data_IF_671081064915
#
_entry.id   IF_671081064915
#
_cell.length_a   1.000
_cell.length_b   1.000
_cell.length_c   1.000
_cell.angle_alpha   90.00
_cell.angle_beta   90.00
_cell.angle_gamma   90.00
#
_symmetry.space_group_name_H-M   'P 1'
#
loop_
_entity.id
_entity.type
_entity.pdbx_description
1 polymer ?
#
# COMPACT_ATOMS: atom_id res chain seq x y z
N UNK A 1 37.36 -47.35 -22.73
CA UNK A 1 37.76 -45.71 -22.14
C UNK A 1 36.47 -45.46 -21.97
N UNK A 2 35.83 -45.27 -21.13
CA UNK A 2 34.40 -44.69 -20.87
C UNK A 2 34.56 -42.70 -21.02
N UNK A 3 33.97 -41.87 -22.08
CA UNK A 3 33.97 -40.95 -21.71
C UNK A 3 32.35 -40.60 -21.13
N UNK A 4 33.08 -39.95 -19.73
CA UNK A 4 31.88 -38.87 -19.29
C UNK A 4 31.40 -37.66 -19.70
N UNK A 5 30.35 -37.74 -19.51
CA UNK A 5 29.77 -36.06 -20.16
C UNK A 5 30.25 -35.07 -19.21
N UNK A 6 30.39 -33.81 -19.93
CA UNK A 6 30.60 -32.75 -19.03
C UNK A 6 29.25 -32.10 -18.28
N UNK A 7 29.38 -32.10 -17.18
CA UNK A 7 28.13 -31.02 -16.65
C UNK A 7 28.52 -30.10 -16.55
N UNK A 8 26.78 -29.81 -17.18
CA UNK A 8 27.24 -28.03 -18.02
C UNK A 8 27.17 -27.56 -16.96
N UNK A 9 28.02 -26.39 -16.11
CA UNK A 9 27.68 -25.34 -15.05
C UNK A 9 26.79 -24.30 -15.64
N UNK A 10 25.07 -24.63 -15.14
CA UNK A 10 23.98 -23.77 -15.15
C UNK A 10 24.28 -23.64 -13.41
N UNK A 11 24.99 -22.04 -13.27
CA UNK A 11 25.02 -21.61 -11.75
C UNK A 11 25.96 -20.19 -11.52
N UNK A 12 26.64 -19.73 -12.60
CA UNK A 12 27.64 -18.46 -12.46
C UNK A 12 26.86 -17.15 -12.75
N UNK A 13 25.96 -16.78 -11.79
CA UNK A 13 25.71 -14.81 -12.17
C UNK A 13 27.44 -14.27 -12.29
N UNK A 14 27.46 -13.84 -13.45
CA UNK A 14 28.95 -13.72 -12.98
C UNK A 14 28.73 -11.97 -12.46
N UNK A 15 30.02 -12.17 -11.63
CA UNK A 15 30.36 -10.99 -10.78
C UNK A 15 29.79 -9.72 -11.83
N UNK A 16 30.34 -9.87 -12.71
CA UNK A 16 30.09 -8.37 -13.29
C UNK A 16 28.63 -8.37 -13.91
N UNK A 17 27.72 -9.30 -13.95
CA UNK A 17 26.29 -8.68 -14.22
C UNK A 17 25.78 -8.48 -12.75
N UNK A 18 26.13 -8.87 -11.45
CA UNK A 18 25.72 -8.54 -10.09
C UNK A 18 26.17 -7.38 -9.99
N UNK A 19 27.50 -6.85 -10.56
CA UNK A 19 27.51 -5.37 -10.43
C UNK A 19 27.15 -4.53 -11.28
N UNK A 20 26.83 -4.66 -12.54
CA UNK A 20 26.03 -3.87 -13.21
C UNK A 20 24.53 -3.59 -12.96
N UNK A 21 24.02 -4.75 -12.08
CA UNK A 21 22.43 -4.62 -11.37
C UNK A 21 22.51 -3.54 -10.34
N UNK A 22 23.96 -3.89 -9.56
CA UNK A 22 24.39 -2.96 -8.40
C UNK A 22 24.09 -1.34 -9.29
N UNK A 23 25.29 -1.19 -9.89
CA UNK A 23 25.50 -0.08 -10.59
C UNK A 23 24.34 0.61 -10.81
N UNK A 24 22.77 -0.04 -11.72
CA UNK A 24 21.93 0.18 -12.27
C UNK A 24 21.26 0.61 -10.99
N UNK A 25 21.11 -0.14 -9.58
CA UNK A 25 20.39 0.22 -8.72
C UNK A 25 20.55 1.66 -8.03
N UNK A 26 22.24 1.92 -7.62
CA UNK A 26 22.48 3.08 -7.72
C UNK A 26 22.01 4.27 -8.61
N UNK A 27 21.91 4.24 -9.43
CA UNK A 27 21.41 5.21 -10.73
C UNK A 27 19.62 5.63 -10.11
N UNK A 28 18.77 4.54 -9.62
CA UNK A 28 17.43 5.10 -9.08
C UNK A 28 17.27 4.82 -7.44
N UNK A 29 17.92 4.56 -6.88
CA UNK A 29 17.84 4.22 -5.71
C UNK A 29 18.98 4.55 -4.60
N UNK A 30 18.56 4.69 -3.18
CA UNK A 30 19.73 4.90 -2.26
C UNK A 30 20.44 3.67 -1.96
N UNK A 31 21.43 3.38 -1.70
CA UNK A 31 22.38 2.04 -1.30
C UNK A 31 21.57 1.89 -0.09
N UNK A 32 21.45 0.79 0.11
CA UNK A 32 20.32 0.58 1.49
C UNK A 32 21.04 0.08 2.75
N UNK A 33 20.79 0.80 3.64
CA UNK A 33 21.55 1.00 5.12
C UNK A 33 22.07 -0.62 5.40
N UNK A 34 23.40 -0.22 6.03
CA UNK A 34 24.13 -1.48 6.03
C UNK A 34 23.80 -2.21 7.63
N UNK A 35 22.36 -2.19 8.13
CA UNK A 35 22.00 -2.80 9.47
C UNK A 35 20.97 -3.97 9.02
N UNK A 36 21.78 -5.31 9.60
CA UNK A 36 20.96 -6.48 9.32
C UNK A 36 19.37 -6.35 9.74
N UNK A 37 19.08 -5.30 11.12
CA UNK A 37 17.95 -5.08 11.44
C UNK A 37 16.83 -4.73 10.22
N UNK A 38 17.34 -3.47 9.58
CA UNK A 38 16.95 -3.05 8.69
C UNK A 38 16.28 -3.69 7.61
N UNK A 39 17.37 -4.75 6.78
CA UNK A 39 16.95 -5.62 6.07
C UNK A 39 16.20 -6.72 6.35
N UNK A 40 16.02 -7.07 7.88
CA UNK A 40 15.36 -8.31 8.55
C UNK A 40 13.71 -7.75 8.39
N UNK A 41 13.36 -6.23 8.95
CA UNK A 41 12.37 -5.84 9.07
C UNK A 41 11.91 -5.52 7.57
N UNK A 42 12.78 -5.28 6.76
CA UNK A 42 11.83 -5.32 4.91
C UNK A 42 11.65 -6.29 4.50
N UNK A 43 12.33 -7.24 4.40
CA UNK A 43 12.11 -8.50 4.41
C UNK A 43 10.82 -9.18 4.57
N UNK A 44 10.40 -9.16 6.16
CA UNK A 44 9.14 -9.20 7.12
C UNK A 44 7.99 -8.64 6.57
N UNK A 45 8.22 -7.23 6.83
CA UNK A 45 6.94 -6.28 6.25
C UNK A 45 6.65 -5.80 5.03
N UNK A 46 7.79 -6.58 3.82
CA UNK A 46 7.08 -6.83 2.12
C UNK A 46 6.48 -8.16 2.32
N UNK A 47 7.22 -9.26 2.60
CA UNK A 47 6.52 -10.35 2.30
C UNK A 47 5.44 -10.48 3.07
N UNK A 48 4.95 -10.37 4.53
CA UNK A 48 4.07 -10.22 5.24
C UNK A 48 2.79 -9.56 4.52
N UNK A 49 2.96 -7.64 3.84
CA UNK A 49 2.10 -7.30 2.74
C UNK A 49 1.80 -8.44 1.61
N UNK A 50 2.71 -8.86 1.45
CA UNK A 50 2.58 -9.76 -0.32
C UNK A 50 1.92 -10.93 -0.01
N UNK A 51 1.78 -11.96 1.20
CA UNK A 51 0.86 -12.82 1.75
C UNK A 51 -0.10 -12.83 2.07
N UNK A 52 -0.34 -11.54 2.35
CA UNK A 52 -1.94 -11.12 3.07
C UNK A 52 -2.53 -10.48 1.41
N UNK A 53 -2.09 -10.27 -0.09
CA UNK A 53 -2.19 -10.60 -1.18
C UNK A 53 -2.68 -11.92 -1.65
N UNK A 54 -1.69 -12.75 -1.48
CA UNK A 54 -2.13 -14.10 -2.03
C UNK A 54 -3.03 -14.68 -1.03
N UNK A 55 -3.05 -14.16 0.48
CA UNK A 55 -4.65 -14.92 1.24
C UNK A 55 -5.88 -14.72 0.63
N UNK A 56 -5.81 -13.07 0.33
CA UNK A 56 -7.04 -12.80 -0.90
C UNK A 56 -7.81 -13.41 -1.64
N UNK A 57 -6.85 -13.43 -2.51
CA UNK A 57 -6.88 -14.81 -3.77
C UNK A 57 -7.26 -16.20 -3.52
N UNK A 58 -6.91 -16.64 -2.37
CA UNK A 58 -7.09 -18.06 -1.48
C UNK A 58 -8.34 -18.11 -0.98
N UNK A 59 -9.30 -17.08 -0.53
CA UNK A 59 -10.29 -16.91 -0.10
C UNK A 59 -9.90 -16.56 1.22
N UNK A 60 -8.48 -16.81 1.98
CA UNK A 60 -8.54 -16.20 3.05
C UNK A 60 -8.61 -14.68 3.68
N UNK A 61 -9.20 -13.96 3.43
CA UNK A 61 -9.62 -12.11 3.46
C UNK A 61 -9.30 -12.02 5.09
N UNK A 62 -8.91 -10.36 4.49
CA UNK A 62 -8.95 -9.31 5.59
C UNK A 62 -10.79 -9.24 6.22
N UNK A 63 -10.88 -9.60 7.44
CA UNK A 63 -12.43 -9.31 8.14
C UNK A 63 -12.67 -7.76 7.99
N UNK A 64 -13.14 -7.66 6.86
CA UNK A 64 -13.82 -6.01 7.49
C UNK A 64 -14.87 -5.67 6.01
N UNK A 65 -15.49 -4.61 6.12
CA UNK A 65 -16.27 -4.26 4.79
C UNK A 65 -16.81 -5.28 4.40
N UNK A 66 -17.02 -5.82 3.17
CA UNK A 66 -17.82 -7.24 2.71
C UNK A 66 -18.00 -8.16 3.24
N UNK A 67 -16.36 -8.45 3.55
CA UNK A 67 -15.96 -9.47 4.03
C UNK A 67 -15.89 -10.26 5.67
N UNK A 68 -16.41 -9.23 5.78
CA UNK A 68 -16.57 -9.49 7.63
C UNK A 68 -16.85 -10.63 8.24
N UNK A 69 -17.81 -11.31 7.35
CA UNK A 69 -18.58 -12.55 7.81
C UNK A 69 -17.75 -14.03 7.36
N UNK A 70 -17.32 -13.45 6.54
CA UNK A 70 -16.72 -14.59 6.04
C UNK A 70 -15.65 -15.86 6.41
N UNK A 71 -16.55 -17.05 6.66
CA UNK A 71 -15.32 -18.01 7.29
C UNK A 71 -14.89 -17.52 8.66
N UNK A 72 -16.06 -16.80 9.37
CA UNK A 72 -15.40 -16.49 10.48
C UNK A 72 -15.71 -17.12 11.88
N UNK A 73 -14.77 -17.34 12.92
CA UNK A 73 -14.95 -18.49 14.05
C UNK A 73 -16.08 -18.27 14.84
N UNK A 74 -16.93 -18.81 15.56
CA UNK A 74 -18.21 -18.03 16.40
C UNK A 74 -17.49 -17.22 17.22
N UNK A 75 -16.83 -17.27 18.38
CA UNK A 75 -16.02 -16.61 19.49
C UNK A 75 -14.72 -14.99 18.52
N UNK A 76 -14.80 -14.62 17.17
CA UNK A 76 -14.11 -13.77 16.57
C UNK A 76 -14.24 -12.39 17.94
N UNK A 77 -13.53 -11.89 18.09
CA UNK A 77 -13.36 -10.66 18.70
C UNK A 77 -13.32 -9.73 17.61
N UNK A 78 -14.46 -8.70 17.78
CA UNK A 78 -15.02 -7.70 17.20
C UNK A 78 -15.91 -6.01 17.23
N UNK A 79 -15.33 -5.35 16.59
CA UNK A 79 -15.58 -3.90 16.91
C UNK A 79 -16.05 -3.43 15.38
N UNK A 80 -16.94 -2.14 15.64
CA UNK A 80 -17.11 -1.31 14.91
C UNK A 80 -16.37 -1.10 13.65
N UNK A 81 -16.83 -0.78 12.20
CA UNK A 81 -16.09 -0.50 11.71
C UNK A 81 -14.67 0.45 11.63
N UNK A 82 -15.63 1.82 12.09
CA UNK A 82 -15.66 3.12 12.05
C UNK A 82 -13.98 3.14 13.31
N UNK A 83 -14.72 2.36 14.78
CA UNK A 83 -13.30 2.54 15.59
C UNK A 83 -12.63 1.89 15.14
N UNK A 84 -12.49 0.40 14.25
CA UNK A 84 -11.55 -0.26 13.61
C UNK A 84 -10.85 0.48 12.68
N UNK A 85 -11.34 0.91 11.85
CA UNK A 85 -10.90 1.74 10.57
C UNK A 85 -10.23 2.81 11.34
N UNK A 86 -10.68 3.80 12.61
CA UNK A 86 -9.71 4.14 13.07
C UNK A 86 -8.00 4.35 13.76
N UNK A 87 -8.68 3.43 14.27
CA UNK A 87 -7.52 2.56 15.02
C UNK A 87 -6.40 2.05 14.27
N UNK A 88 -7.17 1.47 12.61
CA UNK A 88 -5.73 1.05 11.79
C UNK A 88 -4.89 2.34 11.72
N UNK A 89 -4.98 3.66 11.74
CA UNK A 89 -4.74 4.89 11.21
C UNK A 89 -4.02 5.60 12.34
N UNK A 90 -4.43 5.70 13.39
CA UNK A 90 -3.86 6.28 14.22
C UNK A 90 -2.60 6.18 14.42
N UNK A 91 -1.94 4.87 14.79
CA UNK A 91 -0.20 4.92 15.02
C UNK A 91 0.42 5.37 13.89
N UNK A 92 -0.22 5.20 12.76
CA UNK A 92 0.73 5.54 11.88
C UNK A 92 1.02 6.98 11.61
N UNK A 93 0.23 7.64 11.68
CA UNK A 93 -0.64 9.30 11.52
C UNK A 93 0.74 9.81 13.27
N UNK A 94 -0.08 9.11 14.22
CA UNK A 94 0.69 9.73 15.07
C UNK A 94 2.22 10.27 15.10
N UNK A 95 2.82 8.99 14.46
CA UNK A 95 4.47 8.42 14.44
C UNK A 95 4.69 9.66 13.67
N UNK A 96 4.03 9.87 12.49
CA UNK A 96 4.10 10.77 11.00
C UNK A 96 4.60 12.22 12.26
N UNK A 97 3.50 12.47 12.30
CA UNK A 97 3.34 14.03 13.12
C UNK A 97 4.52 13.94 14.17
N UNK A 98 4.83 12.90 15.00
CA UNK A 98 5.80 13.04 16.36
C UNK A 98 7.43 12.94 15.29
N UNK A 99 7.49 12.50 14.29
CA UNK A 99 8.86 12.45 13.58
C UNK A 99 9.10 13.89 12.83
N UNK A 100 8.58 14.96 13.10
CA UNK A 100 8.62 16.48 13.00
C UNK A 100 9.36 16.89 14.03
N UNK A 101 9.15 16.67 15.34
CA UNK A 101 9.41 16.94 16.69
C UNK A 101 10.64 16.19 17.08
N UNK A 102 10.59 15.20 16.54
CA UNK A 102 12.18 14.16 16.98
C UNK A 102 13.24 14.26 16.42
N UNK A 103 12.93 14.54 14.58
CA UNK A 103 13.92 14.86 13.89
C UNK A 103 13.78 16.25 13.08
N UNK A 104 14.31 17.33 14.16
CA UNK A 104 14.18 19.12 13.53
C UNK A 104 15.27 19.35 11.94
N UNK A 105 14.42 19.96 11.13
CA UNK A 105 15.54 19.71 9.84
C UNK A 105 16.12 21.34 9.84
N UNK A 106 17.22 20.92 9.63
CA UNK A 106 18.40 22.23 9.66
C UNK A 106 18.97 22.85 8.43
N UNK A 107 18.75 21.73 7.22
CA UNK A 107 19.62 22.12 5.88
C UNK A 107 18.92 22.00 4.63
N UNK A 108 19.06 22.61 3.45
CA UNK A 108 18.54 22.09 2.36
C UNK A 108 18.83 20.58 2.06
N UNK A 109 19.83 20.16 2.34
CA UNK A 109 19.92 18.60 2.01
C UNK A 109 19.06 17.82 2.79
N UNK A 110 17.74 17.92 3.96
CA UNK A 110 17.34 17.34 4.36
C UNK A 110 15.36 17.40 3.43
N UNK A 111 15.52 17.90 2.71
CA UNK A 111 13.93 18.61 1.50
C UNK A 111 13.22 17.64 1.26
N UNK A 112 14.00 16.52 0.92
CA UNK A 112 13.76 14.97 0.28
C UNK A 112 13.09 13.89 1.81
N UNK A 113 13.91 14.46 2.89
CA UNK A 113 13.36 13.66 3.86
C UNK A 113 12.21 14.17 4.50
N UNK A 114 11.90 15.56 4.76
CA UNK A 114 10.93 16.73 5.24
C UNK A 114 9.82 16.38 4.04
N UNK A 115 9.74 15.79 2.68
CA UNK A 115 8.95 15.54 1.64
C UNK A 115 8.39 14.42 1.95
N UNK A 116 9.00 13.32 2.09
CA UNK A 116 8.64 12.11 2.71
C UNK A 116 8.02 11.92 4.00
N UNK A 117 8.36 12.32 5.06
CA UNK A 117 7.69 12.29 6.46
C UNK A 117 6.97 13.21 6.14
N UNK A 118 6.19 14.24 5.81
CA UNK A 118 5.05 14.93 4.99
C UNK A 118 4.07 14.20 4.48
N UNK A 119 4.41 13.68 2.95
CA UNK A 119 3.87 12.97 2.34
C UNK A 119 2.60 11.74 3.43
N UNK A 120 3.72 10.94 3.90
CA UNK A 120 3.26 9.96 4.88
C UNK A 120 1.87 10.02 5.83
N UNK A 121 2.76 11.35 6.32
CA UNK A 121 1.54 12.35 7.44
C UNK A 121 0.21 12.46 6.95
N UNK A 122 0.57 13.02 5.88
CA UNK A 122 -0.62 13.53 5.24
C UNK A 122 -1.24 12.32 4.28
N UNK A 123 -0.79 11.46 3.85
CA UNK A 123 -1.80 10.45 3.85
C UNK A 123 -2.71 9.94 4.74
N UNK A 124 -1.68 9.32 5.72
CA UNK A 124 -2.85 9.17 7.10
C UNK A 124 -3.43 10.10 7.74
N UNK A 125 -3.46 11.18 7.36
CA UNK A 125 -4.36 12.39 7.91
C UNK A 125 -5.61 12.63 6.89
N UNK A 126 -5.18 12.09 5.32
CA UNK A 126 -6.76 12.11 5.28
C UNK A 126 -7.66 10.77 5.50
N UNK A 127 -7.00 9.90 5.65
CA UNK A 127 -7.56 8.56 6.10
C UNK A 127 -8.41 8.55 7.23
N UNK A 128 -7.56 9.51 8.20
CA UNK A 128 -8.50 9.91 9.46
C UNK A 128 -9.47 10.46 8.90
N UNK A 129 -9.67 11.32 8.25
CA UNK A 129 -10.20 12.93 8.32
C UNK A 129 -11.63 11.71 7.05
N UNK A 130 -11.38 11.05 6.43
CA UNK A 130 -12.17 10.09 5.72
C UNK A 130 -13.08 9.72 6.63
N UNK A 131 -12.32 8.87 7.75
CA UNK A 131 -12.74 7.62 8.44
C UNK A 131 -13.90 8.50 9.51
N UNK A 132 -13.53 9.79 9.94
CA UNK A 132 -14.26 10.78 10.95
C UNK A 132 -15.60 11.39 9.66
N UNK A 133 -15.20 11.81 8.41
CA UNK A 133 -16.19 12.76 7.83
C UNK A 133 -17.04 12.17 6.57
N UNK A 134 -15.98 11.36 5.76
CA UNK A 134 -16.95 10.74 4.48
C UNK A 134 -17.53 9.36 4.96
N UNK A 135 -16.60 8.39 5.21
CA UNK A 135 -17.20 6.86 5.36
C UNK A 135 -18.04 6.38 5.81
N UNK A 136 -19.14 6.44 5.60
CA UNK A 136 -20.18 5.56 5.91
C UNK A 136 -20.32 4.00 6.04
N UNK A 137 -19.88 3.89 7.83
CA UNK A 137 -19.64 2.52 8.15
C UNK A 137 -21.32 2.13 8.39
N UNK A 138 -21.38 0.24 8.06
CA UNK A 138 -22.43 -0.31 8.24
C UNK A 138 -22.12 -1.91 9.36
N UNK A 139 -20.69 -1.78 8.76
CA UNK A 139 -20.11 -3.42 9.68
C UNK A 139 -19.20 -3.35 10.50
N UNK A 140 -19.20 -4.79 11.08
CA UNK A 140 -18.03 -4.97 12.13
C UNK A 140 -16.64 -4.94 11.21
N UNK A 141 -15.60 -4.98 12.03
CA UNK A 141 -14.32 -5.33 11.94
C UNK A 141 -13.68 -6.40 12.86
N UNK A 142 -13.07 -7.80 12.38
CA UNK A 142 -12.22 -8.52 13.09
C UNK A 142 -10.87 -7.53 14.10
N UNK A 143 -11.13 -7.80 15.04
CA UNK A 143 -9.60 -7.25 15.56
C UNK A 143 -8.64 -8.08 15.38
N UNK A 144 -8.45 -8.84 14.86
CA UNK A 144 -7.52 -9.30 13.65
C UNK A 144 -6.79 -8.46 12.80
N UNK A 145 -7.50 -8.81 11.95
CA UNK A 145 -7.16 -8.13 10.74
C UNK A 145 -7.24 -6.30 11.46
N UNK A 146 -7.58 -5.76 12.06
CA UNK A 146 -7.22 -4.45 12.60
C UNK A 146 -6.09 -4.17 12.69
N UNK A 147 -5.52 -5.23 14.07
CA UNK A 147 -4.24 -5.11 14.59
C UNK A 147 -3.24 -5.44 13.50
N UNK A 148 -3.74 -6.42 12.57
CA UNK A 148 -2.66 -6.82 11.71
C UNK A 148 -2.49 -4.99 10.56
N UNK A 149 -3.36 -5.11 9.98
CA UNK A 149 -3.32 -3.75 8.92
C UNK A 149 -2.41 -2.42 10.03
N UNK A 150 -3.05 -2.32 10.69
CA UNK A 150 -2.18 -1.13 11.84
C UNK A 150 -1.02 -1.42 12.21
N UNK A 151 -0.60 -2.62 12.81
CA UNK A 151 1.02 -2.95 12.20
C UNK A 151 1.74 -2.45 11.49
N UNK A 152 1.73 -3.01 10.14
CA UNK A 152 1.90 -2.82 9.30
C UNK A 152 1.85 -1.54 8.45
N UNK A 153 0.79 -0.77 8.83
CA UNK A 153 0.79 0.78 8.42
C UNK A 153 1.94 1.27 9.40
N UNK A 154 2.24 1.02 10.90
CA UNK A 154 3.25 1.70 11.97
C UNK A 154 4.32 1.66 11.06
N UNK A 155 4.83 0.17 10.74
CA UNK A 155 6.26 -0.05 10.69
C UNK A 155 6.83 0.27 9.38
N UNK A 156 5.60 0.41 8.41
CA UNK A 156 5.73 1.01 7.24
C UNK A 156 6.40 2.28 7.25
N UNK A 157 5.71 3.10 8.35
CA UNK A 157 6.02 4.51 8.54
C UNK A 157 7.02 4.44 9.19
N UNK A 158 7.41 3.60 9.75
CA UNK A 158 8.69 4.13 10.91
C UNK A 158 9.88 3.94 10.45
N UNK A 159 10.26 2.33 9.49
CA UNK A 159 10.96 2.52 8.76
C UNK A 159 11.09 2.79 7.34
N UNK A 160 10.19 4.02 6.91
CA UNK A 160 10.09 4.46 5.51
C UNK A 160 11.05 6.05 6.23
N UNK A 161 10.56 6.51 7.42
CA UNK A 161 11.15 7.43 7.90
C UNK A 161 12.54 7.73 8.78
N UNK A 162 13.13 6.62 9.00
CA UNK A 162 14.23 6.10 9.39
C UNK A 162 15.07 5.97 8.42
N UNK A 163 14.90 5.24 7.01
CA UNK A 163 15.72 4.46 6.57
C UNK A 163 16.02 6.00 5.79
N UNK A 164 14.71 6.98 5.51
CA UNK A 164 15.27 7.72 4.71
C UNK A 164 16.13 9.07 5.74
N UNK A 165 15.81 8.79 6.89
CA UNK A 165 16.95 9.91 8.01
C UNK A 165 18.06 9.51 7.41
N UNK A 166 18.67 8.23 7.83
CA UNK A 166 19.90 7.49 7.63
C UNK A 166 20.30 8.11 6.37
N UNK A 167 19.52 7.97 5.22
CA UNK A 167 20.03 7.99 3.93
C UNK A 167 20.59 9.82 3.86
N UNK A 168 20.25 10.57 4.30
CA UNK A 168 19.92 12.32 4.39
C UNK A 168 21.71 12.74 3.80
N UNK A 169 23.10 12.35 4.44
CA UNK A 169 23.88 12.17 4.15
C UNK A 169 24.81 11.09 3.10
N UNK A 170 24.06 10.37 2.64
CA UNK A 170 24.66 9.63 1.43
C UNK A 170 24.66 10.31 -0.26
N UNK A 171 24.85 9.81 -1.14
CA UNK A 171 25.23 10.11 -2.27
C UNK A 171 23.76 10.38 -2.66
N UNK A 172 23.10 11.28 -3.29
CA UNK A 172 21.78 11.03 -4.09
C UNK A 172 21.52 10.50 -5.32
N UNK A 173 20.80 9.45 -5.64
CA UNK A 173 20.62 8.72 -6.83
C UNK A 173 20.61 9.90 -7.85
N UNK A 174 21.36 9.20 -9.20
CA UNK A 174 21.86 9.93 -10.07
C UNK A 174 20.62 10.53 -11.08
N UNK A 175 19.77 9.60 -10.89
CA UNK A 175 18.37 9.95 -11.44
C UNK A 175 17.42 10.78 -10.23
N UNK A 176 17.22 11.77 -9.69
CA UNK A 176 16.27 12.38 -8.95
C UNK A 176 14.85 12.09 -9.35
N UNK A 177 13.86 11.33 -8.85
CA UNK A 177 12.59 10.97 -9.18
C UNK A 177 11.48 12.13 -7.70
N UNK A 178 11.83 12.17 -6.89
CA UNK A 178 11.38 13.32 -6.34
C UNK A 178 10.33 14.27 -5.94
N UNK A 179 10.60 14.74 -7.21
CA UNK A 179 9.21 15.81 -7.66
C UNK A 179 7.92 15.32 -8.87
N UNK A 180 8.69 13.93 -9.22
CA UNK A 180 7.61 13.13 -9.94
C UNK A 180 6.59 12.45 -9.12
N UNK A 181 7.32 12.27 -8.00
CA UNK A 181 7.12 11.53 -7.28
C UNK A 181 6.13 12.02 -6.30
N UNK A 182 6.05 13.61 -5.76
CA UNK A 182 4.94 14.37 -5.46
C UNK A 182 4.30 14.39 -6.39
N UNK A 183 3.82 14.66 -7.89
CA UNK A 183 2.92 14.72 -8.79
C UNK A 183 2.46 13.58 -8.50
N UNK A 184 2.82 11.74 -8.58
CA UNK A 184 2.16 10.91 -8.38
C UNK A 184 1.50 10.92 -7.06
N UNK A 185 1.64 11.55 -5.89
CA UNK A 185 1.70 11.09 -4.58
C UNK A 185 0.14 12.02 -4.66
N UNK A 186 0.87 13.23 -4.99
CA UNK A 186 -0.98 14.02 -4.80
C UNK A 186 -2.06 13.42 -6.07
N UNK A 187 -1.77 13.41 -7.05
CA UNK A 187 -2.65 12.72 -8.12
C UNK A 187 -3.19 11.25 -7.65
N UNK A 188 -2.61 10.46 -6.86
CA UNK A 188 -3.06 8.80 -6.11
C UNK A 188 -4.43 9.67 -4.98
N UNK A 189 -3.23 10.75 -3.97
CA UNK A 189 -4.50 11.06 -3.20
C UNK A 189 -5.77 11.52 -3.41
N UNK A 190 -5.60 12.47 -4.38
CA UNK A 190 -6.87 13.48 -4.69
C UNK A 190 -7.93 11.99 -5.22
N UNK A 191 -7.65 11.37 -6.59
CA UNK A 191 -7.80 10.39 -7.07
C UNK A 191 -8.60 9.23 -5.94
N UNK A 192 -8.01 8.72 -4.95
CA UNK A 192 -8.44 8.23 -4.32
C UNK A 192 -9.53 8.63 -3.54
N UNK A 193 -9.08 9.98 -2.75
CA UNK A 193 -10.71 10.46 -2.14
C UNK A 193 -11.77 11.15 -3.11
N UNK A 194 -11.67 11.28 -4.10
CA UNK A 194 -12.50 11.55 -5.11
C UNK A 194 -13.73 10.01 -5.09
N UNK A 195 -13.05 9.43 -5.32
CA UNK A 195 -13.44 7.95 -5.18
C UNK A 195 -14.37 7.50 -3.91
N UNK A 196 -13.58 7.33 -3.16
CA UNK A 196 -14.37 7.61 -1.17
C UNK A 196 -15.63 8.54 -1.50
N UNK A 197 -15.55 9.74 -2.11
CA UNK A 197 -16.55 10.80 -1.71
C UNK A 197 -17.75 9.75 -2.96
N UNK A 198 -17.75 9.49 -3.90
CA UNK A 198 -18.61 8.45 -4.53
C UNK A 198 -18.63 7.61 -3.75
N UNK A 199 -18.33 6.60 -3.65
CA UNK A 199 -18.77 5.48 -2.20
C UNK A 199 -19.76 5.83 -1.55
N UNK A 200 -19.02 7.04 -0.86
CA UNK A 200 -20.06 7.62 0.65
C UNK A 200 -21.30 7.88 0.14
N UNK A 201 -21.15 8.65 -0.92
CA UNK A 201 -22.43 9.13 -1.72
C UNK A 201 -23.93 7.74 -1.96
N UNK A 202 -23.28 6.59 -2.09
CA UNK A 202 -23.84 5.79 -2.03
C UNK A 202 -24.82 5.53 -1.29
N UNK A 203 -24.46 5.33 0.10
CA UNK A 203 -25.37 5.24 1.10
C UNK A 203 -25.90 6.71 1.61
N UNK A 204 -27.09 6.56 1.75
CA UNK A 204 -27.93 7.76 2.43
C UNK A 204 -27.75 8.41 4.30
N UNK A 205 -27.42 7.24 4.62
CA UNK A 205 -27.32 7.43 6.23
C UNK A 205 -26.67 6.68 6.44
N UNK A 206 -26.29 6.85 7.92
CA UNK A 206 -25.39 6.09 9.12
C UNK A 206 -26.09 4.41 9.13
N UNK A 207 -25.35 3.49 9.08
CA UNK A 207 -25.63 2.35 9.42
C UNK A 207 -26.31 1.23 7.85
N UNK A 208 -26.59 2.15 7.05
CA UNK A 208 -27.47 1.69 6.20
C UNK A 208 -26.52 0.54 5.13
N UNK A 209 -27.25 -1.34 4.85
CA UNK A 209 -26.23 -2.28 4.82
C UNK A 209 -26.70 -2.72 3.56
N UNK A 210 -27.63 -2.28 2.23
CA UNK A 210 -27.70 -2.53 1.57
C UNK A 210 -26.41 -1.74 0.61
N UNK A 211 -25.92 -3.17 -0.28
CA UNK A 211 -24.67 -2.55 -1.22
C UNK A 211 -25.63 -2.27 -2.70
N UNK A 212 -24.85 -0.97 -3.25
CA UNK A 212 -25.43 -0.30 -4.98
C UNK A 212 -24.40 -0.59 -5.58
N UNK A 213 -24.80 -0.40 -6.74
CA UNK A 213 -23.56 -0.67 -7.86
C UNK A 213 -22.98 0.73 -7.62
N UNK A 214 -21.40 0.81 -7.86
CA UNK A 214 -20.89 2.22 -8.04
C UNK A 214 -21.07 3.00 -8.95
N UNK A 215 -21.48 4.43 -9.23
CA UNK A 215 -21.35 4.48 -10.86
C UNK A 215 -20.94 6.13 -11.17
N UNK A 216 -20.09 6.59 -11.63
CA UNK A 216 -19.13 7.75 -11.86
C UNK A 216 -17.97 7.69 -11.92
N UNK A 217 -17.66 8.81 -12.33
CA UNK A 217 -15.89 8.33 -12.06
C UNK A 217 -15.31 7.30 -12.84
N UNK A 218 -14.50 6.96 -12.24
CA UNK A 218 -13.74 5.85 -13.05
C UNK A 218 -14.34 4.41 -12.56
N UNK A 219 -15.52 3.88 -11.85
CA UNK A 219 -16.41 3.59 -11.21
C UNK A 219 -17.04 3.03 -13.03
N UNK A 220 -17.28 3.55 -13.92
CA UNK A 220 -17.38 2.52 -14.73
C UNK A 220 -16.70 2.34 -16.27
N UNK A 221 -15.35 2.23 -15.62
CA UNK A 221 -14.44 1.36 -15.94
C UNK A 221 -14.14 0.39 -15.32
N UNK A 222 -13.72 0.66 -14.17
CA UNK A 222 -12.89 -0.60 -12.91
C UNK A 222 -13.70 -0.20 -11.72
N UNK A 223 -13.91 -1.67 -11.18
CA UNK A 223 -14.32 -2.22 -9.83
C UNK A 223 -13.59 -1.05 -8.72
N UNK A 224 -12.46 -0.87 -8.61
CA UNK A 224 -12.04 -0.48 -7.49
C UNK A 224 -11.01 0.83 -7.76
N UNK A 225 -11.74 1.72 -8.62
CA UNK A 225 -10.72 3.08 -8.59
C UNK A 225 -10.18 3.73 -7.62
N UNK A 226 -10.22 3.34 -6.57
CA UNK A 226 -10.27 4.16 -4.79
C UNK A 226 -8.43 3.58 -4.83
N UNK A 227 -8.33 2.10 -5.18
CA UNK A 227 -7.40 0.98 -5.07
C UNK A 227 -6.51 1.70 -5.90
N UNK A 228 -6.83 2.16 -7.46
CA UNK A 228 -5.75 2.12 -8.36
C UNK A 228 -5.42 3.12 -7.88
N UNK A 229 -5.76 4.31 -7.70
CA UNK A 229 -5.24 5.87 -7.19
C UNK A 229 -4.53 5.35 -6.08
N UNK A 230 -4.63 4.42 -4.71
CA UNK A 230 -3.67 4.38 -3.81
C UNK A 230 -2.61 4.01 -4.04
N UNK A 231 -2.92 2.85 -5.11
CA UNK A 231 -1.68 2.49 -5.66
C UNK A 231 -0.30 3.29 -6.86
N UNK A 232 -0.97 4.31 -7.13
CA UNK A 232 -0.51 5.65 -7.85
C UNK A 232 0.35 6.44 -6.73
N UNK A 233 -0.46 6.64 -5.42
CA UNK A 233 0.37 7.12 -4.03
C UNK A 233 1.07 6.45 -3.36
N UNK A 234 1.55 5.26 -3.86
CA UNK A 234 2.31 4.31 -2.96
C UNK A 234 3.35 4.13 -4.21
N UNK A 235 3.19 4.64 -5.29
CA UNK A 235 3.89 4.65 -6.38
C UNK A 235 4.92 6.10 -6.53
N UNK A 236 4.15 7.30 -5.79
CA UNK A 236 4.27 8.45 -5.76
C UNK A 236 5.62 8.65 -4.23
N UNK A 237 5.36 7.56 -3.17
CA UNK A 237 5.84 7.71 -1.65
C UNK A 237 7.28 6.69 -2.23
N UNK A 238 6.91 5.63 -3.27
CA UNK A 238 8.32 4.90 -3.52
C UNK A 238 9.43 6.19 -4.83
N UNK A 239 8.97 6.84 -5.37
CA UNK A 239 9.65 8.05 -6.06
C UNK A 239 10.05 9.51 -5.20
N UNK A 240 9.47 9.39 -4.05
CA UNK A 240 9.78 10.72 -3.24
C UNK A 240 11.31 9.68 -2.47
N UNK A 241 10.84 8.58 -1.98
CA UNK A 241 11.90 8.01 -1.22
C UNK A 241 13.19 7.67 -1.89
N UNK A 242 12.80 6.88 -3.34
CA UNK A 242 14.04 6.12 -3.41
C UNK A 242 14.91 5.31 -3.13
N UNK A 243 13.67 5.11 -1.90
CA UNK A 243 14.18 3.41 -1.32
C UNK A 243 14.07 2.19 -1.72
N UNK A 244 14.36 1.57 -1.27
CA UNK A 244 14.77 -0.33 -2.14
C UNK A 244 13.02 -0.91 -1.14
N UNK A 245 13.39 -0.46 -0.05
CA UNK A 245 12.02 -0.55 1.20
C UNK A 245 10.70 -0.08 0.77
N UNK A 246 10.65 1.28 0.69
CA UNK A 246 9.36 1.61 -0.24
C UNK A 246 8.88 1.27 -1.64
N UNK A 247 10.18 0.97 -1.83
CA UNK A 247 9.95 0.40 -3.35
C UNK A 247 9.33 -1.01 -3.74
N UNK A 248 9.68 -1.95 -2.25
CA UNK A 248 9.23 -3.34 -2.44
C UNK A 248 8.35 -3.43 -1.57
N UNK A 249 7.84 -2.37 -0.44
CA UNK A 249 6.64 -2.41 -0.02
C UNK A 249 5.36 -1.95 -0.74
N UNK A 250 5.52 -0.72 -2.05
CA UNK A 250 5.17 -0.35 -2.98
C UNK A 250 4.40 -1.90 -3.81
N UNK A 251 5.32 -2.79 -3.92
CA UNK A 251 4.99 -4.02 -4.65
C UNK A 251 4.49 -4.78 -4.12
N UNK A 252 4.32 -5.33 -2.75
CA UNK A 252 3.37 -5.85 -2.01
C UNK A 252 2.13 -5.19 -2.07
N UNK A 253 2.24 -3.70 -1.91
CA UNK A 253 0.43 -2.88 -1.70
C UNK A 253 0.07 -3.15 -3.42
N UNK A 254 0.29 -3.18 -4.21
CA UNK A 254 0.06 -3.34 -5.68
C UNK A 254 -0.46 -4.59 -5.58
N UNK A 255 0.32 -5.71 -5.30
CA UNK A 255 -0.24 -7.29 -4.97
C UNK A 255 -1.46 -7.51 -4.27
N UNK A 256 -1.26 -7.19 -3.16
CA UNK A 256 -2.14 -6.91 -2.20
C UNK A 256 -3.52 -6.40 -2.78
N UNK A 257 -4.12 -4.97 -3.60
CA UNK A 257 -4.83 -4.37 -3.91
C UNK A 257 -5.38 -4.69 -5.24
N UNK A 258 -4.54 -5.44 -5.90
CA UNK A 258 -4.88 -6.15 -7.41
C UNK A 258 -5.81 -7.33 -6.84
N UNK A 259 -5.17 -8.17 -5.85
CA UNK A 259 -6.22 -9.46 -5.56
C UNK A 259 -7.32 -8.84 -4.46
N UNK A 260 -7.36 -7.70 -3.78
CA UNK A 260 -8.75 -7.41 -3.47
C UNK A 260 -9.40 -7.09 -4.42
N UNK A 261 -9.08 -6.31 -5.19
CA UNK A 261 -10.06 -5.82 -6.45
C UNK A 261 -10.43 -6.68 -7.17
N UNK A 262 -10.55 -7.96 -7.51
CA UNK A 262 -10.33 -9.36 -8.51
C UNK A 262 -11.14 -9.50 -7.15
N UNK A 263 -11.36 -9.91 -5.98
CA UNK A 263 -12.21 -10.45 -5.34
C UNK A 263 -13.60 -10.00 -5.01
N UNK A 264 -13.34 -8.09 -5.03
CA UNK A 264 -14.72 -7.39 -4.88
C UNK A 264 -15.15 -7.43 -6.08
N UNK A 265 -14.60 -7.66 -7.49
CA UNK A 265 -15.46 -7.45 -8.66
C UNK A 265 -16.01 -8.98 -8.65
N UNK A 266 -15.47 -10.38 -8.31
CA UNK A 266 -16.30 -11.60 -8.07
C UNK A 266 -17.40 -11.33 -6.96
N UNK A 267 -17.12 -10.41 -6.04
CA UNK A 267 -18.52 -10.61 -5.08
C UNK A 267 -19.52 -9.68 -5.93
N UNK A 268 -18.91 -8.59 -6.53
CA UNK A 268 -19.84 -7.80 -7.36
C UNK A 268 -21.01 -8.40 -8.27
N UNK A 269 -20.51 -9.53 -9.12
CA UNK A 269 -20.55 -10.50 -10.25
C UNK A 269 -21.35 -11.53 -9.25
N UNK A 270 -21.20 -11.84 -8.19
CA UNK A 270 -22.08 -12.89 -7.52
C UNK A 270 -23.53 -12.66 -6.50
N UNK A 271 -23.38 -10.98 -6.69
CA UNK A 271 -24.30 -10.13 -5.65
C UNK A 271 -25.44 -9.67 -6.56
N UNK A 272 -24.74 -9.10 -7.84
CA UNK A 272 -26.10 -7.84 -8.62
C UNK A 272 -25.75 -8.77 -9.90
N UNK A 273 -26.70 -9.21 -10.48
CA UNK A 273 -27.00 -9.70 -11.84
C UNK A 273 -26.92 -9.26 -12.91
N UNK A 274 -27.19 -7.32 -12.96
CA UNK A 274 -26.88 -6.44 -13.41
C UNK A 274 -25.64 -5.68 -13.66
N UNK A 275 -24.73 -6.78 -12.63
CA UNK A 275 -23.24 -5.99 -12.89
C UNK A 275 -22.73 -5.50 -14.30
N UNK A 276 -21.99 -4.42 -14.68
CA UNK A 276 -21.65 -4.58 -16.45
C UNK A 276 -20.62 -5.33 -15.99
N UNK A 277 -20.69 -6.52 -16.76
CA UNK A 277 -19.33 -7.45 -17.50
C UNK A 277 -18.15 -6.94 -17.94
N UNK A 278 -18.31 -5.97 -18.98
CA UNK A 278 -17.26 -5.02 -19.04
C UNK A 278 -16.50 -4.32 -18.34
N UNK A 279 -16.77 -3.85 -16.67
CA UNK A 279 -15.99 -3.34 -16.29
C UNK A 279 -15.18 -4.03 -15.32
N UNK A 280 -13.80 -3.59 -15.36
CA UNK A 280 -12.26 -4.63 -15.31
C UNK A 280 -12.31 -4.03 -13.55
N UNK A 281 -11.36 -5.11 -12.79
CA UNK A 281 -11.26 -5.15 -11.77
C UNK A 281 -10.37 -3.78 -11.24
N UNK A 282 -9.11 -3.36 -12.08
CA UNK A 282 -8.61 -2.24 -11.40
C UNK A 282 -7.87 -1.28 -12.19
N UNK A 283 -7.49 -1.41 -13.13
CA UNK A 283 -7.12 -1.42 -14.59
C UNK A 283 -7.79 -0.77 -15.89
N UNK A 284 -7.94 0.20 -16.44
CA UNK A 284 -8.82 0.44 -17.29
C UNK A 284 -8.70 -0.28 -18.21
N UNK A 285 -9.44 -1.19 -19.04
CA UNK A 285 -9.31 -1.56 -20.47
C UNK A 285 -8.49 -2.41 -20.31
N UNK A 286 -7.67 -2.89 -18.94
CA UNK A 286 -7.00 -4.31 -19.04
C UNK A 286 -7.34 -5.43 -17.95
N UNK A 287 -7.06 -4.67 -16.75
CA UNK A 287 -7.27 -5.63 -15.97
C UNK A 287 -8.19 -5.84 -14.75
#
# INVERSE_FOLDING_TARGET
>A
MVKFPRVRERGAVSLLSVKMAWLAMLSFAYPPPQSVFITVLTVFSTVGTANAGLSELRGTHLKYSKFWSINSPAREARLQSRTGMLIIYMPAILLGAASFWVFPVGNSKDLRFLILRAALTLHFLKRVLEVLFVHKFSGLMAVGSMSDISLSYFVFTAISIYIQYLSRDLPKPRIDLTYHGVVLFLTGMAGNFYHHLVLSRLRKSQGEKEYKIPSGGLFDLVTCPHYLFEIIDFVGLSFISQTIYVFAFTCATIIYLMARSCVTRRWYLSKFEDFPRRVKALVPFIF
#
